data_IF_062943954224
#
_entry.id   IF_062943954224
#
_cell.length_a   1.000
_cell.length_b   1.000
_cell.length_c   1.000
_cell.angle_alpha   90.00
_cell.angle_beta   90.00
_cell.angle_gamma   90.00
#
_symmetry.space_group_name_H-M   'P 1'
#
loop_
_entity.id
_entity.type
_entity.pdbx_description
1 polymer ?
#
# COMPACT_ATOMS: atom_id res chain seq x y z
N UNK A 1 5.42 -6.18 17.58
CA UNK A 1 5.62 -5.75 16.54
C UNK A 1 4.15 -5.19 15.89
N UNK A 2 3.86 -4.41 15.80
CA UNK A 2 2.06 -4.22 15.42
C UNK A 2 2.00 -3.99 13.77
N UNK A 3 1.06 -4.82 13.26
CA UNK A 3 0.49 -4.65 11.97
C UNK A 3 0.42 -3.35 11.37
N UNK A 4 0.18 -2.38 11.96
CA UNK A 4 -0.02 -0.94 12.01
C UNK A 4 1.60 -0.15 11.58
N UNK A 5 2.56 -0.71 12.41
CA UNK A 5 4.01 -0.35 12.05
C UNK A 5 4.69 -1.02 10.96
N UNK A 6 4.60 -2.00 10.49
CA UNK A 6 4.65 -2.81 9.57
C UNK A 6 4.22 -2.52 8.34
N UNK A 7 2.72 -2.45 8.35
CA UNK A 7 1.92 -2.11 6.75
C UNK A 7 2.46 -0.53 6.78
N UNK A 8 2.98 0.21 7.72
CA UNK A 8 3.42 1.59 7.45
C UNK A 8 4.94 1.83 6.84
N UNK A 9 5.97 0.93 7.29
CA UNK A 9 7.24 0.63 6.72
C UNK A 9 6.78 0.21 5.05
N UNK A 10 6.48 -0.54 4.95
CA UNK A 10 5.83 -1.39 3.82
C UNK A 10 5.36 -1.00 2.61
N UNK A 11 4.30 -0.14 3.43
CA UNK A 11 3.61 1.31 1.79
C UNK A 11 4.90 2.13 1.62
N UNK A 12 5.55 2.69 2.75
CA UNK A 12 6.32 3.96 2.78
C UNK A 12 7.83 3.17 2.20
N UNK A 13 8.25 2.29 1.97
CA UNK A 13 9.33 1.73 1.38
C UNK A 13 9.17 1.17 0.12
N UNK A 14 7.74 0.74 -0.41
CA UNK A 14 7.56 0.15 -1.29
C UNK A 14 7.14 1.66 -2.64
N UNK A 15 6.58 2.02 -1.83
CA UNK A 15 6.12 3.91 -2.81
C UNK A 15 7.52 4.64 -3.19
N UNK A 16 8.62 4.51 -2.40
CA UNK A 16 10.08 5.08 -2.82
C UNK A 16 10.63 4.58 -3.83
N UNK A 17 10.40 2.84 -3.49
CA UNK A 17 11.42 1.91 -5.06
C UNK A 17 10.61 2.44 -6.10
N UNK A 18 9.50 2.32 -5.81
CA UNK A 18 8.48 2.27 -7.59
C UNK A 18 8.85 3.95 -7.70
N UNK A 19 8.59 5.06 -7.06
CA UNK A 19 9.05 6.04 -8.01
C UNK A 19 10.71 6.72 -8.58
N UNK A 20 11.66 5.92 -7.84
CA UNK A 20 12.82 5.53 -7.98
C UNK A 20 12.94 5.04 -9.35
N UNK A 21 12.66 4.07 -9.24
CA UNK A 21 12.50 2.74 -11.09
C UNK A 21 11.77 3.64 -11.76
N UNK A 22 10.53 3.96 -11.46
CA UNK A 22 9.45 4.81 -12.53
C UNK A 22 9.20 6.00 -12.42
N UNK A 23 10.26 6.85 -13.15
CA UNK A 23 10.42 8.52 -12.75
C UNK A 23 9.04 9.24 -13.23
N UNK A 24 8.55 8.26 -14.65
CA UNK A 24 7.07 8.70 -15.20
C UNK A 24 5.80 8.89 -14.17
N UNK A 25 6.06 7.73 -13.09
CA UNK A 25 4.96 7.50 -12.06
C UNK A 25 4.92 8.83 -10.80
N UNK A 26 6.46 9.85 -10.99
CA UNK A 26 6.66 10.58 -9.91
C UNK A 26 6.05 11.64 -10.72
N UNK A 27 5.56 12.18 -11.67
CA UNK A 27 4.74 13.22 -12.60
C UNK A 27 3.17 13.20 -12.66
N UNK A 28 3.16 11.83 -12.38
CA UNK A 28 1.22 11.32 -12.24
C UNK A 28 0.69 11.57 -10.82
N UNK A 29 1.98 11.04 -10.04
CA UNK A 29 1.62 11.04 -8.13
C UNK A 29 2.36 11.95 -8.27
N UNK A 30 2.01 13.52 -7.88
CA UNK A 30 2.72 14.45 -7.59
C UNK A 30 3.10 14.69 -6.08
N UNK A 31 1.75 14.09 -5.45
CA UNK A 31 1.88 14.16 -4.05
C UNK A 31 2.16 12.90 -3.49
N UNK A 32 3.08 12.24 -3.93
CA UNK A 32 4.00 10.85 -3.80
C UNK A 32 3.12 10.05 -2.83
N UNK A 33 1.34 10.10 -3.04
CA UNK A 33 0.92 9.14 -2.81
C UNK A 33 0.42 7.82 -3.76
N UNK A 34 1.32 6.49 -3.40
CA UNK A 34 1.18 6.02 -4.20
C UNK A 34 0.28 4.86 -4.20
N UNK A 35 -0.30 4.49 -2.50
CA UNK A 35 -1.02 3.87 -2.09
C UNK A 35 -2.38 4.68 -1.34
N UNK A 36 -3.28 3.96 -1.28
CA UNK A 36 -4.57 4.35 -0.54
C UNK A 36 -3.59 4.33 0.89
N UNK A 37 -4.66 5.29 1.55
CA UNK A 37 -4.14 5.63 3.19
C UNK A 37 -4.31 4.11 4.05
N UNK A 38 -5.84 3.51 3.90
CA UNK A 38 -6.47 2.48 3.85
C UNK A 38 -5.47 0.88 4.04
N UNK A 39 -5.63 0.49 4.82
CA UNK A 39 -5.37 -1.46 4.72
C UNK A 39 -6.31 -2.61 5.20
N UNK A 40 -6.52 -3.12 4.74
CA UNK A 40 -7.23 -4.19 5.27
C UNK A 40 -5.98 -5.81 5.36
N UNK A 41 -6.44 -6.11 6.53
CA UNK A 41 -5.70 -7.18 7.44
C UNK A 41 -6.27 -8.62 7.98
N UNK A 42 -6.37 -9.34 7.60
CA UNK A 42 -7.03 -11.11 8.14
C UNK A 42 -6.09 -11.57 9.01
N UNK A 43 -6.40 -12.11 9.98
CA UNK A 43 -5.16 -13.04 10.65
C UNK A 43 -6.13 -14.59 10.73
N UNK A 44 -6.75 -14.88 9.74
CA UNK A 44 -7.00 -16.04 9.29
C UNK A 44 -7.31 -16.22 8.10
N UNK A 45 -6.59 -16.74 6.84
CA UNK A 45 -7.50 -17.18 5.91
C UNK A 45 -7.68 -15.93 4.72
N UNK A 46 -7.70 -16.27 3.96
CA UNK A 46 -8.07 -14.81 2.71
C UNK A 46 -9.58 -15.37 2.64
N UNK A 47 -10.37 -14.02 2.68
CA UNK A 47 -11.66 -14.30 2.40
C UNK A 47 -12.09 -13.74 0.97
N UNK A 48 -12.09 -14.26 0.07
CA UNK A 48 -11.97 -13.36 -1.29
C UNK A 48 -13.61 -12.12 -0.90
N UNK A 49 -14.73 -12.81 -0.48
CA UNK A 49 -15.82 -12.11 -0.76
C UNK A 49 -15.65 -10.74 -0.09
N UNK A 50 -14.67 -11.06 1.16
CA UNK A 50 -14.95 -9.97 1.95
C UNK A 50 -13.92 -8.81 1.53
N UNK A 51 -12.55 -9.15 0.56
CA UNK A 51 -11.59 -8.46 0.05
C UNK A 51 -12.38 -7.42 -1.51
N UNK A 52 -13.63 -8.20 -1.71
CA UNK A 52 -14.29 -7.29 -3.31
C UNK A 52 -14.94 -6.21 -1.90
N UNK A 53 -15.31 -6.93 -0.92
CA UNK A 53 -16.11 -5.44 -0.56
C UNK A 53 -15.55 -4.45 0.29
N UNK A 54 -14.21 -4.53 0.40
CA UNK A 54 -13.06 -2.98 0.94
C UNK A 54 -12.48 -2.82 -0.31
N UNK A 55 -12.15 -3.09 -1.27
CA UNK A 55 -11.46 -2.59 -2.61
C UNK A 55 -13.07 -2.01 -3.23
#
# INVERSE_FOLDING_TARGET
MSVSSFMGYLKGKSALMIFDKHANLKYKYGDRHFWAEGYYVSTVGLNEATIKNYI
#
